data_IF_564852449535
#
_entry.id   IF_564852449535
#
_cell.length_a   1.000
_cell.length_b   1.000
_cell.length_c   1.000
_cell.angle_alpha   90.00
_cell.angle_beta   90.00
_cell.angle_gamma   90.00
#
_symmetry.space_group_name_H-M   'P 1'
#
loop_
_entity.id
_entity.type
_entity.pdbx_description
1 polymer ?
#
# COMPACT_ATOMS: atom_id res chain seq x y z
N UNK A 1 -36.91 -30.04 -0.42
CA UNK A 1 -36.12 -29.33 -0.87
C UNK A 1 -36.54 -28.88 -2.44
N UNK A 2 -37.21 -27.74 -2.01
CA UNK A 2 -37.98 -27.07 -3.08
C UNK A 2 -37.12 -26.13 -4.75
N UNK A 3 -36.86 -26.88 -5.90
CA UNK A 3 -35.44 -26.06 -6.53
C UNK A 3 -36.58 -25.40 -7.21
N UNK A 4 -36.42 -23.97 -7.14
CA UNK A 4 -36.96 -23.07 -7.99
C UNK A 4 -36.37 -22.74 -9.37
N UNK A 5 -37.48 -23.48 -10.50
CA UNK A 5 -36.87 -23.12 -11.58
C UNK A 5 -36.78 -21.75 -11.98
N UNK A 6 -35.81 -21.46 -12.52
CA UNK A 6 -35.11 -19.88 -12.84
C UNK A 6 -35.87 -19.56 -14.32
N UNK A 7 -35.90 -20.62 -14.95
CA UNK A 7 -36.24 -20.45 -16.50
C UNK A 7 -36.58 -22.02 -17.34
N UNK A 8 -36.71 -21.84 -18.62
CA UNK A 8 -36.90 -23.03 -19.48
C UNK A 8 -35.93 -22.72 -20.76
N UNK A 9 -34.85 -23.28 -21.48
CA UNK A 9 -34.53 -23.01 -22.68
C UNK A 9 -35.04 -24.38 -23.60
N UNK A 10 -35.34 -23.89 -24.53
CA UNK A 10 -35.66 -24.99 -25.46
C UNK A 10 -34.48 -25.48 -26.61
N UNK A 11 -33.84 -26.75 -25.93
CA UNK A 11 -32.82 -27.08 -26.95
C UNK A 11 -33.02 -27.01 -28.05
N UNK A 12 -32.25 -27.31 -29.67
CA UNK A 12 -32.70 -26.99 -30.81
C UNK A 12 -33.42 -28.48 -31.35
N UNK A 13 -33.27 -29.17 -30.69
CA UNK A 13 -34.18 -30.45 -31.04
C UNK A 13 -35.54 -30.72 -30.14
N UNK A 14 -35.64 -30.05 -29.07
CA UNK A 14 -37.19 -30.06 -29.55
C UNK A 14 -37.49 -30.48 -27.56
N UNK A 15 -36.73 -30.77 -27.02
CA UNK A 15 -37.06 -30.98 -25.44
C UNK A 15 -36.92 -29.89 -24.55
N UNK A 16 -37.67 -29.35 -23.46
CA UNK A 16 -37.50 -28.37 -22.84
C UNK A 16 -36.61 -28.58 -21.68
N UNK A 17 -35.66 -28.32 -21.10
CA UNK A 17 -34.44 -28.71 -20.26
C UNK A 17 -34.50 -27.24 -19.17
N UNK A 18 -34.63 -27.53 -17.81
CA UNK A 18 -34.74 -26.35 -17.05
C UNK A 18 -33.18 -26.25 -16.63
N UNK A 19 -33.18 -24.63 -16.86
CA UNK A 19 -32.30 -24.31 -16.30
C UNK A 19 -31.84 -24.01 -14.98
N UNK A 20 -31.16 -25.01 -14.14
CA UNK A 20 -30.56 -25.08 -12.97
C UNK A 20 -29.57 -23.88 -12.49
N UNK A 21 -29.81 -22.88 -12.00
CA UNK A 21 -29.09 -21.84 -11.78
C UNK A 21 -28.07 -22.59 -10.56
N UNK A 22 -26.27 -23.07 -10.57
CA UNK A 22 -26.22 -23.48 -9.78
C UNK A 22 -26.21 -22.42 -8.56
N UNK A 23 -25.63 -23.33 -7.42
CA UNK A 23 -25.92 -21.87 -6.09
C UNK A 23 -24.77 -21.07 -6.46
N UNK A 24 -24.93 -19.73 -5.77
CA UNK A 24 -23.88 -18.71 -5.65
C UNK A 24 -22.64 -19.53 -5.14
N UNK A 25 -21.50 -19.77 -6.19
CA UNK A 25 -20.18 -19.88 -4.93
C UNK A 25 -19.57 -19.31 -4.08
N UNK A 26 -19.68 -20.04 -3.18
CA UNK A 26 -19.89 -19.96 -1.59
C UNK A 26 -18.17 -18.66 -1.57
N UNK A 27 -17.89 -17.89 -1.10
CA UNK A 27 -16.71 -17.70 -1.00
C UNK A 27 -16.17 -18.23 0.14
N UNK A 28 -14.83 -18.90 -0.36
CA UNK A 28 -13.92 -20.02 0.55
C UNK A 28 -13.51 -19.22 1.64
N UNK A 29 -13.36 -18.32 1.89
CA UNK A 29 -13.29 -17.37 2.96
C UNK A 29 -14.68 -16.60 3.88
N UNK A 30 -14.50 -16.52 4.96
CA UNK A 30 -15.71 -15.89 5.82
C UNK A 30 -15.63 -14.49 5.40
N UNK A 31 -16.50 -13.41 6.01
CA UNK A 31 -16.27 -11.93 5.93
C UNK A 31 -15.36 -11.98 6.78
N UNK A 32 -14.04 -10.88 6.96
CA UNK A 32 -13.22 -10.37 7.01
C UNK A 32 -13.47 -10.15 8.98
N UNK A 33 -14.92 -9.24 8.69
CA UNK A 33 -15.36 -9.02 10.24
C UNK A 33 -15.57 -10.08 10.83
N UNK A 34 -15.35 -11.23 10.67
CA UNK A 34 -15.37 -12.91 11.13
C UNK A 34 -14.61 -13.44 11.29
N UNK A 35 -13.50 -13.20 11.12
CA UNK A 35 -12.24 -13.57 11.01
C UNK A 35 -11.50 -13.62 12.54
N UNK A 36 -10.71 -14.94 12.96
CA UNK A 36 -9.70 -15.01 14.12
C UNK A 36 -8.44 -14.22 14.07
N UNK A 37 -8.23 -13.21 15.10
CA UNK A 37 -7.13 -12.75 15.30
C UNK A 37 -5.85 -13.53 14.85
N UNK A 38 -5.53 -14.64 15.00
CA UNK A 38 -5.01 -15.27 14.00
C UNK A 38 -4.95 -15.64 12.56
N UNK A 39 -5.96 -15.92 11.93
CA UNK A 39 -6.33 -15.77 10.72
C UNK A 39 -6.44 -14.62 10.11
N UNK A 40 -6.48 -13.60 10.82
CA UNK A 40 -6.29 -12.36 10.27
C UNK A 40 -5.03 -11.79 9.92
N UNK A 41 -4.01 -12.10 11.06
CA UNK A 41 -3.00 -11.70 11.11
C UNK A 41 -2.30 -13.03 9.65
N UNK A 42 -2.31 -14.49 9.88
CA UNK A 42 -1.69 -15.51 8.86
C UNK A 42 -2.58 -14.82 7.69
N UNK A 43 -3.52 -13.90 6.94
CA UNK A 43 -3.73 -13.12 6.02
C UNK A 43 -2.98 -12.27 5.87
N UNK A 44 -2.84 -11.00 6.36
CA UNK A 44 -1.93 -10.37 6.69
C UNK A 44 -0.18 -10.53 5.98
N UNK A 45 -0.21 -11.54 6.92
CA UNK A 45 1.32 -12.39 6.52
C UNK A 45 1.66 -12.93 4.78
N UNK A 46 0.47 -13.51 4.62
CA UNK A 46 0.29 -13.94 3.15
C UNK A 46 0.19 -12.88 2.12
N UNK A 47 -0.42 -11.49 2.11
CA UNK A 47 -0.62 -10.58 1.86
C UNK A 47 0.83 -9.83 1.57
N UNK A 48 1.30 -9.96 2.04
CA UNK A 48 2.93 -9.13 2.65
C UNK A 48 3.69 -9.80 1.91
N UNK A 49 3.44 -11.22 2.23
CA UNK A 49 4.49 -12.79 1.27
C UNK A 49 3.91 -12.54 -0.19
N UNK A 50 2.74 -12.26 -0.51
CA UNK A 50 2.18 -12.27 -1.79
C UNK A 50 3.19 -11.31 -2.45
N UNK A 51 2.89 -9.71 -1.86
CA UNK A 51 3.38 -8.18 -2.36
C UNK A 51 4.69 -8.65 -2.36
N UNK A 52 5.41 -9.04 -1.81
CA UNK A 52 6.74 -9.81 -1.70
C UNK A 52 7.49 -10.37 -2.93
N UNK A 53 6.70 -11.68 -3.10
CA UNK A 53 7.05 -12.88 -4.05
C UNK A 53 6.89 -12.33 -5.62
N UNK A 54 5.84 -11.40 -5.55
CA UNK A 54 5.32 -10.56 -6.98
C UNK A 54 6.71 -9.65 -7.56
N UNK A 55 8.03 -9.61 -6.56
CA UNK A 55 8.77 -8.79 -6.82
C UNK A 55 10.05 -9.42 -6.30
N UNK A 56 10.51 -10.57 -7.16
CA UNK A 56 11.47 -11.04 -7.29
C UNK A 56 11.55 -10.77 -8.92
N UNK A 57 12.32 -9.72 -9.11
CA UNK A 57 12.90 -8.91 -10.31
C UNK A 57 12.62 -7.69 -10.51
N UNK A 58 13.20 -7.00 -10.52
CA UNK A 58 13.61 -5.75 -10.74
C UNK A 58 12.24 -4.31 -10.21
N UNK A 59 11.35 -4.24 -9.62
CA UNK A 59 10.86 -3.14 -9.48
C UNK A 59 11.22 -2.27 -7.94
N UNK A 60 11.60 -1.40 -7.64
CA UNK A 60 11.46 -0.21 -6.53
C UNK A 60 9.88 0.02 -6.29
N UNK A 61 9.59 -0.62 -5.12
CA UNK A 61 7.87 0.43 -4.87
C UNK A 61 7.66 1.81 -5.32
N UNK A 62 6.58 2.00 -6.07
CA UNK A 62 6.46 3.20 -6.26
C UNK A 62 6.34 3.99 -4.86
N UNK A 63 5.85 4.07 -4.29
CA UNK A 63 6.00 5.08 -3.08
C UNK A 63 7.54 5.57 -2.55
N UNK A 64 8.43 4.14 -2.91
CA UNK A 64 9.74 5.10 -2.42
C UNK A 64 10.56 5.29 -3.55
N UNK A 65 9.88 5.75 -5.00
CA UNK A 65 10.08 5.83 -6.20
C UNK A 65 10.12 7.46 -6.23
N UNK A 66 8.30 7.60 -5.88
CA UNK A 66 7.30 9.09 -5.61
C UNK A 66 8.46 9.72 -4.11
N UNK A 67 9.29 9.27 -3.17
CA UNK A 67 9.67 10.13 -2.71
C UNK A 67 10.76 10.63 -3.15
N UNK A 68 11.96 9.53 -3.58
CA UNK A 68 12.94 10.31 -4.16
C UNK A 68 12.61 11.01 -5.35
N UNK A 69 11.75 11.28 -6.04
CA UNK A 69 11.29 11.92 -7.01
C UNK A 69 11.00 13.51 -6.28
N UNK A 70 10.51 13.38 -5.42
CA UNK A 70 10.42 14.82 -3.92
C UNK A 70 11.16 15.29 -3.59
N UNK A 71 12.41 14.00 -3.62
CA UNK A 71 13.63 14.67 -2.95
C UNK A 71 14.31 15.97 -4.28
N UNK A 72 14.48 14.84 -5.65
CA UNK A 72 14.78 15.30 -6.86
C UNK A 72 14.88 16.37 -6.94
N UNK A 73 13.31 16.78 -7.02
CA UNK A 73 12.80 17.89 -7.47
C UNK A 73 12.98 18.93 -6.54
N UNK A 74 13.31 18.58 -4.73
CA UNK A 74 13.50 19.92 -4.16
C UNK A 74 14.64 20.29 -4.58
N UNK A 75 15.96 19.16 -5.10
CA UNK A 75 17.14 19.56 -5.14
C UNK A 75 17.31 20.21 -6.59
N UNK A 76 16.23 20.24 -7.54
CA UNK A 76 16.33 20.74 -8.55
C UNK A 76 15.57 22.04 -8.61
N UNK A 77 15.39 22.02 -7.33
CA UNK A 77 14.33 23.57 -7.31
C UNK A 77 13.28 23.83 -8.13
N UNK A 78 12.57 22.52 -8.54
CA UNK A 78 11.59 23.12 -9.71
C UNK A 78 10.29 23.56 -9.24
N UNK A 79 9.62 24.45 -9.38
CA UNK A 79 8.44 25.41 -8.95
C UNK A 79 7.08 24.57 -8.65
N UNK A 80 6.94 23.64 -9.36
CA UNK A 80 5.63 22.87 -9.17
C UNK A 80 5.67 21.82 -8.67
N UNK A 81 6.83 22.07 -7.14
CA UNK A 81 6.65 21.17 -6.22
C UNK A 81 6.10 21.42 -5.42
N UNK A 82 4.79 20.30 -4.79
CA UNK A 82 4.31 20.35 -3.52
C UNK A 82 5.50 20.56 -2.49
N UNK A 83 5.45 21.95 -1.70
CA UNK A 83 6.32 21.84 -0.45
C UNK A 83 5.36 21.05 0.93
N UNK A 84 4.17 20.98 0.87
CA UNK A 84 3.54 20.48 1.59
C UNK A 84 3.69 19.16 1.95
N UNK A 85 3.26 18.06 0.51
CA UNK A 85 3.33 16.86 -0.02
C UNK A 85 4.85 16.48 0.64
N UNK A 86 5.79 17.85 0.59
CA UNK A 86 7.53 17.09 0.00
C UNK A 86 7.72 17.20 1.72
N UNK A 87 7.08 18.57 2.70
CA UNK A 87 7.28 18.25 3.67
C UNK A 87 6.70 16.86 4.63
N UNK A 88 5.43 16.34 4.56
CA UNK A 88 5.18 15.61 4.77
C UNK A 88 5.99 13.69 4.37
N UNK A 89 6.78 14.13 3.36
CA UNK A 89 7.46 13.18 3.29
C UNK A 89 8.44 13.20 3.94
N UNK A 90 9.39 13.93 4.36
CA UNK A 90 10.45 14.01 4.97
C UNK A 90 10.45 13.41 6.31
N UNK A 91 8.95 14.10 7.04
CA UNK A 91 8.86 13.79 8.32
C UNK A 91 8.62 11.94 8.37
N UNK A 92 7.83 11.86 7.72
CA UNK A 92 7.53 10.22 7.13
C UNK A 92 8.85 8.95 7.15
N UNK A 93 9.53 9.49 6.13
CA UNK A 93 10.92 9.09 6.21
C UNK A 93 11.88 9.49 7.76
N UNK A 94 11.77 10.23 8.48
CA UNK A 94 12.61 10.07 9.37
C UNK A 94 11.49 9.98 10.82
N UNK A 95 10.13 9.41 10.81
CA UNK A 95 9.69 8.82 11.67
C UNK A 95 8.62 10.22 12.61
N UNK A 96 8.84 11.44 12.11
CA UNK A 96 8.29 12.69 12.98
C UNK A 96 6.71 12.51 12.62
N UNK A 97 6.23 11.94 11.86
CA UNK A 97 4.82 11.55 11.88
C UNK A 97 4.16 9.59 11.33
N UNK A 98 3.63 9.27 11.86
CA UNK A 98 2.83 7.95 11.36
C UNK A 98 2.26 8.01 10.08
N UNK A 99 2.55 7.49 8.83
CA UNK A 99 2.34 7.04 7.65
C UNK A 99 1.29 6.46 7.99
N UNK A 100 0.14 5.76 6.86
CA UNK A 100 -0.55 4.37 7.17
C UNK A 100 0.52 3.66 6.99
N UNK A 101 1.52 3.79 7.12
CA UNK A 101 2.49 2.56 7.42
C UNK A 101 4.05 3.22 7.57
N UNK A 102 4.67 2.82 8.32
CA UNK A 102 5.86 3.46 8.95
C UNK A 102 6.97 2.93 7.84
N UNK A 103 7.25 4.30 7.86
CA UNK A 103 8.45 4.08 6.57
C UNK A 103 9.40 2.61 6.57
N UNK A 104 10.05 2.87 7.70
CA UNK A 104 11.21 1.47 8.11
C UNK A 104 10.17 0.07 7.87
N UNK A 105 8.91 0.38 8.11
CA UNK A 105 8.60 -1.14 7.84
C UNK A 105 7.83 -1.46 6.21
N UNK A 106 7.83 0.04 5.33
CA UNK A 106 7.30 -0.12 3.88
C UNK A 106 9.72 -0.89 3.57
N UNK A 107 10.49 -0.29 3.94
CA UNK A 107 11.74 -0.08 3.30
C UNK A 107 11.63 -2.06 3.42
N UNK A 108 11.57 -2.35 5.21
CA UNK A 108 11.54 -3.87 5.50
C UNK A 108 10.82 -4.97 4.47
N UNK A 109 9.89 -4.20 4.31
CA UNK A 109 9.19 -5.32 2.70
C UNK A 109 9.80 -5.09 1.23
N UNK A 110 10.64 -4.05 1.73
CA UNK A 110 11.13 -4.33 0.05
C UNK A 110 12.63 -4.84 -0.16
N UNK A 111 13.03 -5.04 1.45
CA UNK A 111 14.41 -5.47 1.09
C UNK A 111 15.41 -4.09 1.06
N UNK A 112 15.01 -2.92 1.42
CA UNK A 112 15.96 -1.30 1.32
C UNK A 112 16.24 -1.47 2.57
N UNK A 113 17.70 -0.91 2.94
CA UNK A 113 17.19 -0.11 3.83
C UNK A 113 17.06 1.45 4.34
N UNK A 114 16.23 1.55 5.22
CA UNK A 114 15.37 2.74 5.39
C UNK A 114 16.96 4.09 5.37
N UNK A 115 17.52 4.03 6.01
CA UNK A 115 18.74 4.62 5.83
C UNK A 115 19.48 5.42 4.80
N UNK A 116 19.07 4.36 3.61
CA UNK A 116 19.14 4.58 2.33
C UNK A 116 18.70 6.53 1.58
N UNK A 117 17.28 6.79 1.96
CA UNK A 117 16.58 7.83 2.03
C UNK A 117 16.88 9.12 2.76
N UNK A 118 17.21 8.37 4.16
CA UNK A 118 17.33 9.39 4.92
C UNK A 118 18.90 10.09 5.34
N UNK A 119 19.52 8.70 4.65
CA UNK A 119 21.24 9.18 4.22
C UNK A 119 21.34 10.44 3.12
N UNK A 120 20.56 10.24 2.23
CA UNK A 120 20.36 10.92 0.83
C UNK A 120 19.97 12.35 1.26
N UNK A 121 19.18 12.82 2.55
CA UNK A 121 18.64 13.99 3.38
C UNK A 121 19.88 14.74 3.49
N UNK A 122 20.01 14.21 4.76
CA UNK A 122 21.18 14.36 5.81
C UNK A 122 22.64 14.59 5.20
N UNK A 123 23.18 14.26 3.84
CA UNK A 123 24.61 14.43 3.36
C UNK A 123 24.12 15.69 2.46
N UNK A 124 23.23 16.13 1.61
CA UNK A 124 22.52 17.31 1.23
C UNK A 124 22.01 18.63 1.95
N UNK A 125 22.96 19.41 1.59
CA UNK A 125 22.82 20.32 3.01
C UNK A 125 21.36 21.42 2.87
N UNK A 126 20.91 21.24 1.34
CA UNK A 126 19.23 21.75 1.31
C UNK A 126 18.30 20.65 2.02
N UNK A 127 18.21 19.67 1.82
CA UNK A 127 17.25 19.04 2.13
C UNK A 127 17.49 18.41 3.93
N UNK A 128 18.35 18.89 4.40
CA UNK A 128 19.63 18.50 5.62
C UNK A 128 18.60 19.87 6.65
N UNK A 129 18.67 21.32 5.72
CA UNK A 129 17.81 22.43 6.10
C UNK A 129 16.61 22.57 6.11
N UNK A 130 15.63 21.86 5.29
CA UNK A 130 14.15 21.36 5.39
C UNK A 130 13.99 20.58 6.47
N UNK A 131 14.70 19.30 6.75
CA UNK A 131 14.46 18.49 7.72
C UNK A 131 14.67 18.77 9.05
N UNK A 132 15.23 20.06 9.37
CA UNK A 132 15.28 20.78 10.51
C UNK A 132 14.46 21.68 10.51
N UNK A 133 13.65 22.47 9.89
CA UNK A 133 12.63 23.19 9.40
C UNK A 133 11.47 22.33 10.33
N UNK A 134 11.16 20.89 9.38
CA UNK A 134 10.49 20.37 9.63
C UNK A 134 10.35 19.54 11.30
N UNK A 135 11.71 19.23 11.66
CA UNK A 135 11.59 18.78 12.80
C UNK A 135 11.25 19.80 14.37
N UNK A 136 11.50 20.96 13.95
CA UNK A 136 11.18 22.69 14.71
C UNK A 136 9.73 22.12 14.44
N UNK A 137 8.64 22.18 12.97
CA UNK A 137 6.92 21.93 13.88
C UNK A 137 6.77 21.13 14.20
N UNK A 138 7.33 20.01 14.56
CA UNK A 138 7.11 18.80 15.00
C UNK A 138 7.36 18.67 16.46
N UNK A 139 7.85 19.27 16.88
CA UNK A 139 8.86 19.69 18.13
C UNK A 139 8.27 20.86 18.97
N UNK A 140 7.56 21.74 17.93
CA UNK A 140 6.96 23.00 18.25
C UNK A 140 5.84 22.88 19.06
N UNK A 141 4.78 21.57 18.34
CA UNK A 141 3.80 21.84 18.93
C UNK A 141 3.31 21.63 20.17
N UNK A 142 3.43 22.28 21.34
CA UNK A 142 2.92 22.25 22.59
C UNK A 142 1.61 21.80 22.52
N UNK A 143 1.03 20.58 22.15
CA UNK A 143 -0.43 20.64 22.62
C UNK A 143 -0.37 20.63 24.12
#
# INVERSE_FOLDING_TARGET
METVAAGWQLDFFGEATAIVVPPPKVDPLPDPSLWSDAVREKMVDALISLACDSRRGDNMPESLIDCADLLRDRIRNKPSLDLEEYSMTLGWIFGYWDGALPYAYVCALCGISPEVLQDVVLNHARLKADLEEVRRQCCGSLL
#
